data_IF_194121206071
#
_entry.id   IF_194121206071
#
_cell.length_a   1.000
_cell.length_b   1.000
_cell.length_c   1.000
_cell.angle_alpha   90.00
_cell.angle_beta   90.00
_cell.angle_gamma   90.00
#
_symmetry.space_group_name_H-M   'P 1'
#
loop_
_entity.id
_entity.type
_entity.pdbx_description
1 polymer ?
#
# COMPACT_ATOMS: atom_id res chain seq x y z
N UNK A 1 -0.93 5.46 -28.59
CA UNK A 1 -0.66 4.07 -28.76
C UNK A 1 -0.24 3.51 -27.70
N UNK A 2 -1.40 2.75 -26.80
CA UNK A 2 -1.05 1.69 -25.85
C UNK A 2 -1.34 0.73 -26.74
N UNK A 3 -0.63 -0.54 -27.01
CA UNK A 3 -0.60 -1.94 -26.98
C UNK A 3 -1.16 -1.98 -26.03
N UNK A 4 -2.31 -2.94 -26.58
CA UNK A 4 -3.60 -3.65 -25.46
C UNK A 4 -2.78 -4.80 -25.43
N UNK A 5 -1.82 -5.09 -24.14
CA UNK A 5 -1.01 -6.21 -24.05
C UNK A 5 -2.64 -7.32 -23.04
N UNK A 6 -2.47 -8.36 -23.94
CA UNK A 6 -3.63 -9.88 -23.64
C UNK A 6 -3.34 -9.79 -22.05
N UNK A 7 -4.43 -9.89 -21.35
CA UNK A 7 -4.37 -10.04 -20.06
C UNK A 7 -3.52 -11.66 -20.01
N UNK A 8 -1.85 -11.50 -19.09
CA UNK A 8 -0.93 -12.68 -18.72
C UNK A 8 -1.07 -12.65 -17.43
N UNK A 9 -1.34 -14.01 -17.19
CA UNK A 9 -0.72 -14.45 -15.71
C UNK A 9 0.84 -13.51 -15.19
N UNK A 10 0.79 -12.74 -14.48
CA UNK A 10 2.41 -11.99 -13.75
C UNK A 10 2.68 -12.14 -12.35
N UNK A 11 3.57 -12.30 -12.08
CA UNK A 11 4.13 -12.45 -10.43
C UNK A 11 4.27 -10.73 -10.05
N UNK A 12 3.97 -10.86 -9.28
CA UNK A 12 3.95 -9.70 -8.34
C UNK A 12 5.41 -9.56 -7.58
N UNK A 13 6.77 -9.04 -8.03
CA UNK A 13 7.50 -8.95 -7.31
C UNK A 13 8.25 -7.85 -6.03
N UNK A 14 8.79 -8.08 -5.09
CA UNK A 14 8.83 -7.13 -3.80
C UNK A 14 9.46 -5.76 -3.82
N UNK A 15 10.28 -6.16 -5.18
CA UNK A 15 11.21 -4.88 -6.11
C UNK A 15 11.02 -4.47 -6.88
N UNK A 16 9.56 -4.12 -7.23
CA UNK A 16 8.71 -3.85 -8.83
C UNK A 16 9.38 -4.50 -9.72
N UNK A 17 9.35 -3.99 -10.91
CA UNK A 17 10.14 -5.10 -12.36
C UNK A 17 11.22 -4.82 -12.49
N UNK A 18 11.86 -5.89 -12.72
CA UNK A 18 13.36 -6.06 -12.78
C UNK A 18 14.34 -5.49 -13.71
N UNK A 19 13.58 -4.24 -14.23
CA UNK A 19 14.32 -3.22 -14.86
C UNK A 19 14.54 -2.13 -14.66
N UNK A 20 12.85 -1.49 -14.24
CA UNK A 20 12.83 -0.30 -13.72
C UNK A 20 13.09 -0.28 -12.00
N UNK A 21 12.51 -1.19 -11.67
CA UNK A 21 12.31 -1.12 -10.08
C UNK A 21 11.43 -0.72 -9.97
N UNK A 22 11.31 0.47 -8.31
CA UNK A 22 10.15 1.10 -7.79
C UNK A 22 10.69 2.07 -8.23
N UNK A 23 9.75 3.54 -8.03
CA UNK A 23 9.27 4.79 -8.25
C UNK A 23 9.07 5.58 -7.29
N UNK A 24 9.68 6.64 -7.04
CA UNK A 24 8.81 7.73 -6.03
C UNK A 24 7.12 7.82 -5.88
N UNK A 25 6.99 7.94 -4.98
CA UNK A 25 5.51 8.14 -5.27
C UNK A 25 5.28 9.62 -4.02
N UNK A 26 3.53 10.04 -4.32
CA UNK A 26 2.88 10.92 -3.11
C UNK A 26 1.98 10.48 -2.44
N UNK A 27 1.84 9.16 -2.40
CA UNK A 27 0.42 8.95 -1.91
C UNK A 27 0.10 8.75 -0.26
N UNK A 28 1.21 8.97 0.34
CA UNK A 28 0.51 9.65 1.86
C UNK A 28 0.88 11.38 1.59
N UNK A 29 0.25 12.73 2.13
CA UNK A 29 0.96 13.47 2.37
C UNK A 29 2.07 13.82 3.69
N UNK A 30 2.91 14.88 3.18
CA UNK A 30 3.92 14.71 3.52
C UNK A 30 4.18 15.05 5.07
N UNK A 31 2.99 15.26 6.19
CA UNK A 31 2.62 15.59 7.79
C UNK A 31 2.47 14.05 7.52
N UNK A 32 2.51 13.62 7.15
CA UNK A 32 2.03 12.04 7.60
C UNK A 32 3.29 11.07 8.29
N UNK A 33 4.50 11.52 7.58
CA UNK A 33 5.54 10.97 7.97
C UNK A 33 6.22 11.17 9.51
N UNK A 34 6.78 10.79 10.01
CA UNK A 34 7.00 10.74 11.72
C UNK A 34 8.21 10.70 11.93
N UNK A 35 9.03 10.77 10.64
CA UNK A 35 10.83 10.79 10.72
C UNK A 35 11.13 12.01 9.52
N UNK A 36 12.57 11.81 10.05
CA UNK A 36 13.19 12.78 8.54
C UNK A 36 13.94 12.05 7.35
N UNK A 37 12.75 10.86 7.11
CA UNK A 37 13.10 10.00 6.53
C UNK A 37 11.61 10.24 5.74
N UNK A 38 11.38 10.79 4.62
CA UNK A 38 10.28 10.93 3.78
C UNK A 38 9.76 9.77 2.39
N UNK A 39 10.92 8.46 2.17
CA UNK A 39 10.61 8.38 1.55
C UNK A 39 9.56 6.58 1.30
N UNK A 40 8.86 7.36 0.31
CA UNK A 40 7.92 6.21 -0.50
C UNK A 40 8.33 6.01 -1.68
N UNK A 41 7.99 4.52 -2.41
CA UNK A 41 8.27 4.19 -3.40
C UNK A 41 6.90 2.90 -3.94
N UNK A 42 6.71 2.89 -4.95
CA UNK A 42 5.44 2.48 -5.54
C UNK A 42 6.20 1.73 -7.20
N UNK A 43 5.19 0.54 -7.24
CA UNK A 43 5.12 -0.13 -8.62
C UNK A 43 4.19 -0.50 -8.95
N UNK A 44 2.70 -0.03 -9.69
CA UNK A 44 1.65 -0.73 -10.12
C UNK A 44 1.85 -1.85 -11.24
N UNK A 45 1.89 -2.92 -10.94
CA UNK A 45 1.67 -3.90 -11.66
C UNK A 45 0.60 -4.09 -12.76
N UNK A 46 -0.69 -3.69 -12.26
CA UNK A 46 -1.91 -4.14 -13.31
C UNK A 46 -3.07 -2.87 -12.49
N UNK A 47 -3.23 -2.11 -13.66
CA UNK A 47 -4.55 -1.32 -13.33
C UNK A 47 -5.65 -0.99 -14.61
N UNK A 48 -6.98 -1.06 -14.30
CA UNK A 48 -7.94 -1.05 -15.40
C UNK A 48 -7.59 0.69 -15.55
N UNK A 49 -8.44 0.31 -17.15
CA UNK A 49 -8.33 1.93 -17.83
C UNK A 49 -9.17 2.91 -16.87
N UNK A 50 -10.02 2.29 -16.16
CA UNK A 50 -10.81 3.29 -15.12
C UNK A 50 -10.50 3.41 -13.81
N UNK A 51 -9.43 3.12 -13.56
CA UNK A 51 -8.62 2.83 -12.03
C UNK A 51 -9.26 2.43 -11.16
N UNK A 52 -10.48 1.97 -11.30
CA UNK A 52 -11.57 0.98 -10.00
C UNK A 52 -10.76 -0.13 -9.83
N UNK A 53 -9.58 -0.95 -10.32
CA UNK A 53 -8.77 -1.56 -9.61
C UNK A 53 -7.11 -1.62 -9.91
N UNK A 54 -6.56 -1.76 -9.34
CA UNK A 54 -5.56 -1.60 -9.07
C UNK A 54 -4.67 -2.63 -8.28
N UNK A 55 -3.31 -3.03 -8.45
CA UNK A 55 -2.26 -4.19 -7.50
C UNK A 55 -1.17 -3.55 -7.97
N UNK A 56 -0.07 -3.99 -6.93
CA UNK A 56 1.45 -3.36 -7.13
C UNK A 56 1.83 -3.73 -5.76
N UNK A 57 3.20 -3.17 -5.71
CA UNK A 57 4.12 -3.28 -4.48
C UNK A 57 4.11 -2.17 -4.33
N UNK A 58 4.34 -1.56 -2.59
CA UNK A 58 4.48 -0.04 -2.11
C UNK A 58 5.49 -0.26 -1.13
N UNK A 59 6.20 0.61 -0.46
CA UNK A 59 7.44 0.85 0.33
C UNK A 59 6.92 2.26 0.95
N UNK A 60 7.34 2.73 2.21
CA UNK A 60 6.93 3.60 3.15
C UNK A 60 8.26 3.71 4.19
N UNK A 61 8.87 4.96 4.81
CA UNK A 61 8.95 5.19 5.71
C UNK A 61 8.27 5.62 6.35
N UNK A 62 8.68 5.57 8.17
CA UNK A 62 7.91 5.63 9.00
C UNK A 62 6.73 6.71 9.31
N UNK A 63 5.90 6.69 9.32
CA UNK A 63 4.48 7.42 9.19
C UNK A 63 3.52 6.89 10.24
N UNK A 64 2.11 7.86 10.61
CA UNK A 64 1.16 7.89 10.67
C UNK A 64 -0.26 8.51 10.26
N UNK A 65 -1.46 8.25 9.88
CA UNK A 65 -2.17 8.63 9.23
C UNK A 65 -3.66 8.26 9.33
N UNK A 66 -4.35 9.38 10.09
CA UNK A 66 -6.11 9.09 10.86
C UNK A 66 -6.50 8.94 9.77
N UNK A 67 -7.31 8.35 9.26
CA UNK A 67 -8.25 7.94 8.06
C UNK A 67 -9.73 8.13 8.51
N UNK A 68 -10.56 8.64 8.60
CA UNK A 68 -11.92 8.71 8.92
C UNK A 68 -12.89 8.20 8.57
N UNK A 69 -12.45 7.52 6.98
CA UNK A 69 -13.05 7.03 6.01
C UNK A 69 -12.20 6.47 4.51
N UNK A 70 -11.74 5.18 4.90
CA UNK A 70 -10.69 4.59 3.94
C UNK A 70 -11.46 4.44 2.71
N UNK A 71 -10.52 5.09 1.66
CA UNK A 71 -11.08 5.87 0.50
C UNK A 71 -11.33 4.71 -0.68
N UNK A 72 -10.68 3.78 -0.54
CA UNK A 72 -10.93 2.51 -1.28
C UNK A 72 -11.14 1.01 -0.16
N UNK A 73 -11.35 -0.35 -0.93
CA UNK A 73 -10.93 -1.53 -1.04
C UNK A 73 -9.73 -2.12 -0.66
N UNK A 74 -8.96 -2.18 0.54
CA UNK A 74 -7.80 -2.82 0.14
C UNK A 74 -7.14 -4.16 0.91
N UNK A 75 -6.70 -5.24 -0.11
CA UNK A 75 -6.35 -5.88 0.09
C UNK A 75 -4.48 -6.03 0.77
N UNK A 76 -3.36 -6.39 1.45
CA UNK A 76 -2.39 -6.14 1.88
C UNK A 76 -1.84 -7.59 1.94
N UNK A 77 -0.71 -7.50 1.82
CA UNK A 77 0.51 -8.53 2.33
C UNK A 77 1.73 -8.14 2.42
N UNK A 78 2.01 -7.83 4.08
CA UNK A 78 3.35 -7.74 3.88
C UNK A 78 4.47 -8.22 4.15
N UNK A 79 5.41 -7.49 3.30
CA UNK A 79 6.44 -8.68 2.93
C UNK A 79 7.58 -8.30 3.61
N UNK A 80 8.05 -6.90 4.23
CA UNK A 80 8.87 -6.63 5.43
C UNK A 80 8.23 -5.45 6.16
N UNK A 81 9.14 -5.32 7.63
CA UNK A 81 8.71 -4.39 8.26
C UNK A 81 7.00 -4.44 9.23
N UNK A 82 6.32 -4.00 9.71
CA UNK A 82 5.82 -3.79 10.10
C UNK A 82 4.43 -2.39 9.97
N UNK A 83 3.76 -3.08 10.57
CA UNK A 83 2.12 -1.68 10.11
C UNK A 83 0.90 -2.36 11.31
N UNK A 84 0.51 -1.34 12.38
CA UNK A 84 -0.17 -1.39 13.21
C UNK A 84 -1.69 -0.76 12.52
N UNK A 85 -2.78 -1.34 12.93
CA UNK A 85 -3.84 -0.53 12.55
C UNK A 85 -4.75 -0.56 13.91
N UNK A 86 -5.24 1.02 14.03
CA UNK A 86 -5.83 1.46 15.52
C UNK A 86 -6.92 1.08 14.74
N UNK A 87 -8.06 0.87 14.87
CA UNK A 87 -9.73 0.40 15.06
C UNK A 87 -10.40 1.98 15.85
N UNK A 88 -11.78 2.10 15.62
CA UNK A 88 -12.24 2.91 15.81
C UNK A 88 -12.96 2.69 17.00
N UNK A 89 -13.29 1.03 17.50
CA UNK A 89 -13.31 0.67 18.87
C UNK A 89 -12.49 0.41 19.71
N UNK A 90 -11.48 1.07 19.42
CA UNK A 90 -9.72 1.39 20.50
C UNK A 90 -9.24 0.31 20.18
N UNK A 91 -9.88 -0.78 19.47
CA UNK A 91 -8.78 -2.37 19.51
C UNK A 91 -7.83 -1.91 18.34
N UNK A 92 -6.63 -2.82 18.29
CA UNK A 92 -5.28 -2.60 17.36
C UNK A 92 -4.57 -3.59 17.46
N UNK A 93 -4.33 -4.26 15.98
CA UNK A 93 -3.78 -4.84 15.05
C UNK A 93 -2.83 -4.88 14.68
N UNK A 94 -1.49 -5.63 14.95
CA UNK A 94 -0.43 -5.19 13.84
C UNK A 94 -0.20 -6.56 13.19
N UNK A 95 0.64 -6.12 12.06
CA UNK A 95 0.54 -6.96 10.80
C UNK A 95 2.13 -6.84 10.37
N UNK A 96 2.84 -8.01 10.30
CA UNK A 96 4.16 -8.18 10.06
C UNK A 96 4.32 -8.97 9.16
N UNK A 97 5.97 -9.37 8.33
CA UNK A 97 6.15 -9.91 7.26
C UNK A 97 5.39 -11.46 6.95
N UNK A 98 4.76 -11.20 6.24
CA UNK A 98 4.20 -12.58 5.66
C UNK A 98 2.30 -12.77 6.08
N UNK A 99 2.26 -11.56 7.23
CA UNK A 99 0.47 -11.53 6.95
C UNK A 99 -0.03 -10.54 6.33
N UNK A 100 -1.54 -11.24 5.63
CA UNK A 100 -2.60 -10.56 4.91
C UNK A 100 -3.52 -10.13 5.69
N UNK A 101 -3.79 -8.95 5.15
CA UNK A 101 -4.88 -8.03 6.16
C UNK A 101 -5.96 -7.09 4.97
N UNK A 102 -7.01 -6.81 5.10
CA UNK A 102 -7.96 -6.21 3.93
C UNK A 102 -8.88 -5.08 5.26
N UNK A 103 -9.11 -4.07 4.13
CA UNK A 103 -9.33 -2.82 4.78
C UNK A 103 -10.55 -2.11 4.23
N UNK A 104 -12.00 -2.69 4.70
CA UNK A 104 -12.90 -2.04 3.76
C UNK A 104 -12.82 -0.68 3.62
N UNK A 105 -13.28 -0.03 2.20
CA UNK A 105 -13.78 1.28 2.21
C UNK A 105 -14.71 1.87 3.21
N UNK A 106 -14.69 2.99 3.17
CA UNK A 106 -15.52 3.51 4.42
C UNK A 106 -14.75 3.49 6.16
N UNK A 107 -13.86 1.92 6.37
CA UNK A 107 -13.06 2.05 7.67
C UNK A 107 -12.79 3.07 8.28
N UNK A 108 -13.56 3.37 8.94
CA UNK A 108 -12.13 4.49 9.64
C UNK A 108 -11.13 3.84 10.65
N UNK A 109 -9.87 4.39 10.69
CA UNK A 109 -9.04 3.98 11.47
C UNK A 109 -7.63 4.81 11.41
N UNK A 110 -6.61 4.54 11.97
CA UNK A 110 -5.10 5.59 12.35
C UNK A 110 -4.11 4.07 11.02
N UNK A 111 -3.86 4.54 10.64
CA UNK A 111 -2.55 3.66 10.15
C UNK A 111 -1.42 4.20 10.57
N UNK A 112 -0.42 3.32 11.34
CA UNK A 112 0.78 3.42 12.14
C UNK A 112 1.93 2.58 11.57
N UNK A 113 3.13 3.11 10.84
CA UNK A 113 4.27 2.45 10.77
C UNK A 113 5.60 2.99 11.53
N UNK A 114 6.59 2.02 12.36
CA UNK A 114 7.34 2.77 13.14
C UNK A 114 8.54 2.26 12.64
N UNK A 115 8.88 1.43 11.11
CA UNK A 115 9.93 0.63 10.41
C UNK A 115 9.54 0.65 9.09
N UNK A 116 10.22 0.83 8.27
CA UNK A 116 10.20 0.88 7.30
C UNK A 116 9.79 -0.13 6.72
N UNK A 117 7.97 -0.26 5.96
CA UNK A 117 6.78 -1.04 5.36
C UNK A 117 7.12 -1.34 4.27
N UNK A 118 7.17 -2.61 3.65
CA UNK A 118 6.82 -2.96 2.17
C UNK A 118 5.70 -4.06 2.12
N UNK A 119 4.53 -3.65 1.07
CA UNK A 119 3.74 -4.76 1.21
C UNK A 119 3.42 -4.76 -0.66
N UNK A 120 2.63 -6.17 -0.49
CA UNK A 120 1.77 -5.81 -1.93
C UNK A 120 0.56 -5.52 -1.22
N UNK A 121 -0.02 -4.35 -2.56
CA UNK A 121 -1.37 -4.50 -2.06
C UNK A 121 -2.31 -4.42 -3.89
N UNK A 122 -3.77 -4.83 -3.07
CA UNK A 122 -4.96 -4.33 -4.66
C UNK A 122 -5.89 -3.58 -3.72
N UNK A 123 -6.11 -2.65 -4.77
CA UNK A 123 -6.66 -1.75 -4.38
C UNK A 123 -8.42 -1.91 -5.01
N UNK A 124 -9.19 -1.41 -4.82
CA UNK A 124 -10.44 -0.93 -5.65
C UNK A 124 -11.45 -0.13 -4.97
N UNK A 125 -12.38 0.61 -6.02
CA UNK A 125 -13.10 1.73 -5.48
C UNK A 125 -14.24 1.55 -6.06
#
# INVERSE_FOLDING_TARGET
MTTDQAPQVFRLLPNGDPKTGMAPSDILEAESFTTDDHTETNHTFFQTADESVLSGVWECAPCRDEIASYPVHEMMTVISGSVTMHNADGSSDTFTAGDTFFIAKGTPCVWEVTETLRKFYMIAS
#
